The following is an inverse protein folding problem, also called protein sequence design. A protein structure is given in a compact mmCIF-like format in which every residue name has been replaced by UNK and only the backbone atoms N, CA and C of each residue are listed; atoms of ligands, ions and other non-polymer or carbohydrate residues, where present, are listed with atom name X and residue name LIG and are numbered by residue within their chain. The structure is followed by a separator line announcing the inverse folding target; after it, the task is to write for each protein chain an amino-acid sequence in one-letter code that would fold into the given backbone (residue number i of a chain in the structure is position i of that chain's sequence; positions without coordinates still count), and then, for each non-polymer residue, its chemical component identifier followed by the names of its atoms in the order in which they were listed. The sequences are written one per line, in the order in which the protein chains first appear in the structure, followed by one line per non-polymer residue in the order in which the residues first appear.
data_IF_442255213647
#
_entry.id   IF_442255213647
#
_cell.length_a   1.000
_cell.length_b   1.000
_cell.length_c   1.000
_cell.angle_alpha   90.00
_cell.angle_beta   90.00
_cell.angle_gamma   90.00
#
_symmetry.space_group_name_H-M   'P 1'
#
loop_
_entity.id
_entity.type
_entity.pdbx_description
1 polymer ?
#
# COMPACT_ATOMS: atom_id res chain seq x y z
N UNK A 1 2.75 4.05 28.74
CA UNK A 1 3.13 2.57 27.87
C UNK A 1 2.50 3.32 26.50
N UNK A 2 4.03 2.97 25.68
CA UNK A 2 3.88 3.77 24.47
C UNK A 2 3.46 2.98 23.53
N UNK A 3 2.55 3.19 22.95
CA UNK A 3 1.67 2.23 21.28
C UNK A 3 3.05 2.52 20.86
N UNK A 4 3.68 1.02 19.87
CA UNK A 4 4.26 0.79 18.55
C UNK A 4 3.29 1.79 17.28
N UNK A 5 4.63 2.29 16.97
CA UNK A 5 3.80 3.04 15.74
C UNK A 5 4.15 2.24 14.47
N UNK A 6 3.72 2.10 13.51
CA UNK A 6 3.67 1.40 11.79
C UNK A 6 4.23 1.81 10.87
N UNK A 7 5.15 1.19 10.55
CA UNK A 7 6.29 1.49 9.00
C UNK A 7 5.94 0.85 7.90
N UNK A 8 5.32 1.26 7.02
CA UNK A 8 5.62 0.53 5.48
C UNK A 8 7.50 0.53 5.44
N UNK A 9 7.78 0.13 4.94
CA UNK A 9 9.03 -1.01 4.36
C UNK A 9 8.89 -0.90 3.30
N UNK A 10 9.58 -0.44 2.25
CA UNK A 10 10.03 -0.90 0.77
C UNK A 10 11.65 -1.01 0.66
N UNK A 11 11.51 -2.26 -0.09
CA UNK A 11 12.81 -2.83 -0.42
C UNK A 11 12.77 -3.72 -1.61
N UNK A 12 14.24 -3.43 -1.99
CA UNK A 12 14.73 -4.60 -3.09
C UNK A 12 14.60 -5.38 -3.59
N UNK A 13 13.75 -6.28 -4.47
CA UNK A 13 13.10 -7.44 -3.98
C UNK A 13 14.18 -8.59 -3.67
N UNK A 14 15.22 -8.72 -4.87
CA UNK A 14 16.54 -9.71 -4.65
C UNK A 14 17.61 -9.57 -3.48
N UNK A 15 17.08 -8.58 -2.58
CA UNK A 15 17.57 -7.97 -1.15
C UNK A 15 16.59 -8.00 0.13
N UNK A 16 15.68 -8.88 -0.16
CA UNK A 16 14.74 -8.63 0.60
C UNK A 16 15.06 -9.51 2.22
N UNK A 17 15.77 -10.41 2.37
CA UNK A 17 16.23 -10.87 3.74
C UNK A 17 17.56 -9.95 4.13
N UNK A 18 18.05 -9.21 3.67
CA UNK A 18 19.30 -8.22 4.20
C UNK A 18 18.06 -7.21 4.72
N UNK A 19 17.13 -6.46 3.85
CA UNK A 19 16.16 -5.90 4.66
C UNK A 19 15.18 -6.17 5.95
N UNK A 20 14.54 -7.47 5.71
CA UNK A 20 14.42 -7.96 7.04
C UNK A 20 15.31 -8.38 8.10
N UNK A 21 16.81 -8.55 8.17
CA UNK A 21 17.84 -8.76 9.33
C UNK A 21 17.46 -7.33 10.33
N UNK A 22 17.17 -5.73 9.19
CA UNK A 22 17.08 -5.31 10.38
C UNK A 22 16.61 -4.70 11.52
N UNK A 23 14.70 -5.44 11.12
CA UNK A 23 14.03 -5.53 11.75
C UNK A 23 13.45 -7.07 12.56
N UNK A 24 13.05 -7.29 13.54
CA UNK A 24 13.14 -8.50 14.41
C UNK A 24 11.88 -9.14 13.28
N UNK A 25 12.18 -10.25 12.94
CA UNK A 25 11.19 -11.28 11.91
C UNK A 25 10.05 -11.43 12.62
N UNK A 26 9.23 -11.12 13.96
CA UNK A 26 7.77 -11.75 14.64
C UNK A 26 7.07 -10.28 14.11
N UNK A 27 7.74 -9.48 13.59
CA UNK A 27 6.87 -7.78 13.51
C UNK A 27 6.67 -7.90 11.71
N UNK A 28 7.45 -8.48 11.03
CA UNK A 28 6.77 -8.02 9.56
C UNK A 28 5.65 -8.78 9.18
N UNK A 29 4.86 -8.08 8.82
CA UNK A 29 3.95 -8.30 7.57
C UNK A 29 4.07 -8.35 6.15
N UNK A 30 3.89 -9.31 5.25
CA UNK A 30 4.05 -9.20 3.66
C UNK A 30 2.54 -8.51 3.14
N UNK A 31 3.60 -7.32 2.85
CA UNK A 31 2.08 -6.73 1.62
C UNK A 31 2.29 -7.03 0.47
N UNK A 32 3.34 -6.99 0.04
CA UNK A 32 3.52 -7.33 -2.01
C UNK A 32 5.05 -7.77 -1.71
N UNK A 33 5.67 -8.30 -2.49
CA UNK A 33 7.08 -8.79 -3.39
C UNK A 33 8.24 -8.16 -2.74
N UNK A 34 8.12 -6.48 -2.49
CA UNK A 34 8.61 -5.52 -2.35
C UNK A 34 8.26 -4.30 -1.18
N UNK A 35 7.32 -4.75 -0.91
CA UNK A 35 6.73 -4.04 0.70
C UNK A 35 6.42 -4.81 1.73
N UNK A 36 6.85 -4.48 2.77
CA UNK A 36 6.27 -5.51 4.43
C UNK A 36 5.77 -3.87 5.27
N UNK A 37 5.04 -4.23 5.76
CA UNK A 37 4.65 -3.60 7.36
C UNK A 37 5.47 -4.15 8.39
N UNK A 38 5.87 -3.28 9.31
CA UNK A 38 6.56 -3.48 10.68
C UNK A 38 5.83 -2.46 11.56
N UNK A 39 6.15 -2.90 13.12
CA UNK A 39 5.75 -2.18 13.94
C UNK A 39 6.53 -1.92 15.06
N UNK A 40 7.10 -0.84 15.31
CA UNK A 40 8.09 -0.33 16.01
C UNK A 40 7.60 0.66 17.32
N UNK A 41 8.57 -0.02 18.79
CA UNK A 41 8.07 1.15 19.61
C UNK A 41 8.91 2.22 19.28
N UNK A 42 7.86 3.40 19.56
CA UNK A 42 8.01 4.75 19.06
C UNK A 42 9.35 5.81 20.18
N UNK A 43 9.80 5.08 21.64
CA UNK A 43 10.71 5.86 22.24
C UNK A 43 12.44 5.09 22.04
N UNK A 44 12.86 4.15 21.48
CA UNK A 44 14.03 4.01 21.55
C UNK A 44 14.80 3.01 20.41
N UNK A 45 13.76 2.80 19.44
CA UNK A 45 14.30 1.43 18.24
C UNK A 45 14.89 2.65 16.92
N UNK A 46 13.95 3.11 16.98
CA UNK A 46 14.00 4.18 15.33
C UNK A 46 14.99 4.85 15.56
N UNK A 47 15.64 5.66 16.57
CA UNK A 47 16.87 6.32 16.58
C UNK A 47 18.32 6.03 15.99
N UNK A 48 18.44 4.88 16.70
CA UNK A 48 19.54 3.97 17.02
C UNK A 48 19.92 3.32 15.83
N UNK A 49 18.96 2.40 15.31
CA UNK A 49 18.54 1.67 14.50
C UNK A 49 18.08 2.10 13.14
N UNK A 50 17.85 3.19 12.86
CA UNK A 50 17.45 3.62 11.03
C UNK A 50 18.61 4.14 9.93
N UNK A 51 19.54 3.26 10.71
CA UNK A 51 20.71 2.73 9.59
C UNK A 51 20.19 1.99 8.31
N UNK A 52 19.34 1.34 8.82
CA UNK A 52 18.88 0.57 7.96
C UNK A 52 18.41 0.68 6.56
N UNK A 53 17.39 1.82 6.35
CA UNK A 53 17.62 2.47 5.17
C UNK A 53 18.38 3.28 4.40
N UNK A 54 18.71 3.85 5.41
CA UNK A 54 19.92 4.56 5.10
C UNK A 54 21.53 3.87 4.59
N UNK A 55 21.78 2.49 4.67
CA UNK A 55 22.53 1.55 4.51
C UNK A 55 22.18 1.08 3.22
N UNK A 56 23.45 1.09 1.97
CA UNK A 56 22.96 0.94 1.32
C UNK A 56 22.68 -0.81 0.60
N UNK A 57 23.98 -1.93 1.85
CA UNK A 57 23.71 -3.35 1.91
C UNK A 57 22.83 -3.23 2.98
N UNK A 58 21.35 -2.63 3.24
CA UNK A 58 20.56 -3.31 4.44
C UNK A 58 19.64 -3.78 2.64
N UNK A 59 19.30 -3.32 1.82
CA UNK A 59 18.31 -3.77 0.30
C UNK A 59 17.16 -3.14 0.63
N UNK A 60 16.89 -1.97 2.26
CA UNK A 60 15.79 -1.20 2.56
C UNK A 60 16.21 0.01 1.71
N UNK A 61 14.63 0.51 1.21
CA UNK A 61 14.81 1.83 0.42
C UNK A 61 13.99 3.15 0.68
N UNK A 62 12.69 2.45 1.69
CA UNK A 62 11.75 3.59 1.91
C UNK A 62 11.29 3.12 3.44
N UNK A 63 11.00 3.82 3.95
CA UNK A 63 10.60 3.99 5.38
C UNK A 63 9.64 5.01 5.56
N UNK A 64 8.69 4.25 5.61
CA UNK A 64 7.10 5.59 5.79
C UNK A 64 6.08 5.10 6.96
N UNK A 65 5.38 6.36 7.67
CA UNK A 65 4.61 6.32 8.43
C UNK A 65 3.31 5.93 8.09
N UNK A 66 2.51 4.43 8.77
CA UNK A 66 1.27 3.98 8.41
C UNK A 66 0.29 5.15 8.98
N UNK A 67 -0.87 5.36 8.81
CA UNK A 67 -2.02 5.58 9.24
C UNK A 67 -2.48 4.60 10.35
N UNK A 68 -2.89 4.90 11.56
CA UNK A 68 -3.32 3.90 12.76
C UNK A 68 -4.50 3.09 11.80
N UNK A 69 -5.37 3.94 11.16
CA UNK A 69 -6.17 3.06 11.19
C UNK A 69 -6.04 1.67 9.60
N UNK A 70 -4.74 2.00 8.80
CA UNK A 70 -4.39 1.11 7.99
C UNK A 70 -4.17 -0.05 8.96
N UNK A 71 -2.92 0.36 9.73
CA UNK A 71 -2.48 -0.20 11.03
C UNK A 71 -3.41 -1.22 11.72
N UNK A 72 -4.19 -0.55 12.42
CA UNK A 72 -5.65 -1.68 13.14
C UNK A 72 -6.33 -2.25 11.80
N UNK A 73 -6.59 -2.05 10.46
CA UNK A 73 -6.49 -3.36 9.78
C UNK A 73 -6.10 -4.47 9.40
N UNK A 74 -4.74 -3.72 9.47
CA UNK A 74 -3.82 -5.09 9.26
C UNK A 74 -3.54 -6.01 10.62
N UNK A 75 -3.19 -5.79 11.21
CA UNK A 75 -4.10 -6.03 12.69
C UNK A 75 -5.18 -6.96 13.10
N UNK A 76 -5.87 -6.58 12.06
CA UNK A 76 -7.68 -7.74 12.41
C UNK A 76 -8.08 -6.99 13.50
N UNK A 77 -7.59 -5.62 13.69
CA UNK A 77 -8.27 -5.31 15.20
C UNK A 77 -9.58 -4.22 14.37
N UNK A 78 -9.78 -3.81 13.66
CA UNK A 78 -10.97 -3.27 12.74
C UNK A 78 -11.80 -3.97 12.05
N UNK A 79 -12.81 -5.08 12.65
CA UNK A 79 -14.19 -5.44 12.65
C UNK A 79 -14.81 -4.68 11.08
N UNK A 80 -14.64 -5.05 10.23
CA UNK A 80 -15.03 -4.32 8.93
C UNK A 80 -16.70 -5.01 9.30
N UNK A 81 -17.47 -4.65 9.48
CA UNK A 81 -19.32 -5.26 10.25
C UNK A 81 -19.51 -3.66 9.03
N UNK A 82 -20.02 -3.70 8.00
CA UNK A 82 -21.05 -3.20 7.54
C UNK A 82 -22.30 -2.50 8.34
N UNK A 83 -22.04 -1.17 8.79
CA UNK A 83 -23.72 -0.54 8.90
C UNK A 83 -23.54 0.56 8.17
N UNK A 84 -24.36 0.40 7.00
CA UNK A 84 -23.92 2.07 6.50
C UNK A 84 -24.63 3.31 6.89
N UNK A 85 -25.13 3.13 8.09
CA UNK A 85 -25.59 4.12 8.54
C UNK A 85 -24.88 4.63 9.80
N UNK A 86 -23.05 4.35 10.34
CA UNK A 86 -22.47 4.78 11.11
C UNK A 86 -22.08 6.32 10.28
N UNK A 87 -22.61 7.27 11.50
CA UNK A 87 -22.36 8.83 11.03
C UNK A 87 -20.86 8.70 11.44
N UNK A 88 -19.97 9.35 10.06
CA UNK A 88 -18.41 9.37 10.50
C UNK A 88 -18.09 9.73 12.07
N UNK A 89 -18.10 9.04 13.19
CA UNK A 89 -17.32 9.07 14.33
C UNK A 89 -15.97 9.75 14.37
N UNK A 90 -15.67 10.92 13.56
CA UNK A 90 -14.42 11.84 13.82
C UNK A 90 -14.46 13.01 14.89
N UNK A 91 -16.14 13.23 15.32
CA UNK A 91 -16.65 14.00 16.05
C UNK A 91 -16.89 13.91 17.24
N UNK A 92 -15.48 13.07 17.83
CA UNK A 92 -15.62 12.82 19.59
C UNK A 92 -14.11 13.86 20.65
N UNK A 93 -14.74 15.17 20.19
CA UNK A 93 -14.47 16.64 21.34
C UNK A 93 -13.94 16.16 22.45
N UNK A 94 -12.54 16.50 22.62
CA UNK A 94 -11.99 17.77 23.65
C UNK A 94 -11.63 18.80 23.73
N UNK A 95 -12.28 19.75 23.12
CA UNK A 95 -11.84 21.16 23.04
C UNK A 95 -12.83 21.70 23.57
N UNK A 96 -13.32 22.91 24.62
CA UNK A 96 -14.54 24.06 24.79
C UNK A 96 -13.87 25.17 24.56
N UNK A 97 -14.20 25.90 22.89
CA UNK A 97 -13.49 27.15 22.84
C UNK A 97 -15.39 27.62 22.16
N UNK A 98 -16.16 28.17 22.85
CA UNK A 98 -16.93 29.37 22.31
C UNK A 98 -16.94 29.59 20.70
N UNK A 99 -18.38 29.64 20.48
CA UNK A 99 -18.73 30.37 19.26
C UNK A 99 -17.44 31.09 17.82
N UNK A 100 -17.80 30.45 17.26
CA UNK A 100 -17.43 31.00 16.08
C UNK A 100 -17.95 30.51 14.95
N UNK A 101 -19.18 31.43 13.93
CA UNK A 101 -19.33 30.52 12.81
C UNK A 101 -19.36 29.55 12.07
N UNK A 102 -20.68 29.00 11.88
CA UNK A 102 -20.99 27.63 10.52
C UNK A 102 -19.85 27.72 9.49
N UNK A 103 -18.58 26.85 9.95
CA UNK A 103 -17.56 26.87 8.71
C UNK A 103 -18.16 25.93 8.37
N UNK A 104 -18.36 25.58 7.01
CA UNK A 104 -18.96 24.86 6.44
C UNK A 104 -18.12 23.68 6.58
N UNK A 105 -18.06 21.95 6.86
CA UNK A 105 -17.36 21.35 7.09
C UNK A 105 -16.11 21.19 5.79
N UNK A 106 -14.77 21.39 6.33
CA UNK A 106 -14.18 20.81 4.94
C UNK A 106 -14.27 19.96 4.29
N UNK A 107 -14.54 19.69 2.89
CA UNK A 107 -14.48 18.09 2.19
C UNK A 107 -13.41 17.70 2.84
N UNK A 108 -12.95 16.84 3.64
CA UNK A 108 -11.96 15.92 3.74
C UNK A 108 -12.28 15.24 2.86
N UNK A 109 -11.06 14.99 1.84
CA UNK A 109 -11.67 13.91 0.88
C UNK A 109 -11.49 12.58 1.94
N UNK A 110 -11.66 11.23 1.17
CA UNK A 110 -12.30 10.08 1.59
C UNK A 110 -11.34 8.78 1.21
N UNK A 111 -10.70 7.74 2.02
CA UNK A 111 -10.34 7.00 1.88
C UNK A 111 -10.94 6.12 1.57
N UNK A 112 -10.75 4.82 0.50
CA UNK A 112 -11.41 3.51 0.50
C UNK A 112 -11.18 2.36 0.38
N UNK A 113 -11.15 1.64 1.68
CA UNK A 113 -10.59 0.41 1.04
C UNK A 113 -11.43 -0.53 0.28
N UNK A 114 -10.52 -1.13 -0.51
CA UNK A 114 -11.56 -2.49 -2.06
C UNK A 114 -10.55 -3.44 -1.95
N UNK A 115 -11.51 -4.52 -1.11
CA UNK A 115 -10.96 -5.84 -1.70
C UNK A 115 -11.43 -6.36 -2.90
N UNK A 116 -10.30 -6.95 -3.61
CA UNK A 116 -11.08 -8.36 -4.59
C UNK A 116 -11.77 -9.58 -3.64
N UNK A 117 -13.11 -9.94 -4.05
CA UNK A 117 -13.60 -10.78 -3.43
C UNK A 117 -13.73 -11.55 -4.55
N UNK A 118 -13.44 -12.03 -5.46
CA UNK A 118 -13.41 -13.41 -6.14
C UNK A 118 -12.10 -14.26 -5.44
N UNK A 119 -12.88 -15.17 -4.56
CA UNK A 119 -12.37 -16.25 -3.59
C UNK A 119 -11.02 -16.96 -4.37
N UNK A 120 -11.55 -17.09 -5.37
CA UNK A 120 -10.16 -17.68 -6.69
C UNK A 120 -9.64 -17.56 -7.51
N UNK A 121 -8.79 -16.93 -7.62
CA UNK A 121 -7.60 -17.30 -8.61
C UNK A 121 -6.75 -17.76 -7.88
N UNK A 122 -6.66 -19.34 -8.07
CA UNK A 122 -5.02 -20.20 -7.75
C UNK A 122 -4.87 -20.04 -9.22
N UNK A 123 -5.36 -19.29 -10.46
CA UNK A 123 -4.79 -19.60 -11.50
C UNK A 123 -3.99 -18.34 -11.90
N UNK A 124 -2.92 -18.79 -12.87
CA UNK A 124 -2.40 -17.60 -13.14
C UNK A 124 -3.35 -16.15 -13.27
N UNK A 125 -4.50 -16.39 -14.67
CA UNK A 125 -5.39 -15.71 -15.07
C UNK A 125 -5.78 -14.14 -14.16
N UNK A 126 -6.54 -15.05 -13.18
CA UNK A 126 -6.96 -14.13 -12.11
C UNK A 126 -6.27 -13.40 -11.23
N UNK A 127 -4.72 -13.65 -11.50
CA UNK A 127 -3.81 -12.84 -10.79
C UNK A 127 -3.50 -11.57 -11.98
N UNK A 128 -3.62 -12.08 -13.16
CA UNK A 128 -3.51 -10.71 -14.24
C UNK A 128 -4.47 -10.32 -13.90
N UNK A 129 -5.56 -10.58 -13.92
CA UNK A 129 -6.44 -9.40 -14.22
C UNK A 129 -6.56 -8.50 -13.19
N UNK A 130 -6.21 -9.03 -11.72
CA UNK A 130 -6.13 -7.99 -10.54
C UNK A 130 -4.88 -7.51 -11.24
N UNK A 131 -3.74 -7.34 -11.44
CA UNK A 131 -3.06 -6.99 -11.90
C UNK A 131 -3.21 -5.72 -12.92
N UNK A 132 -4.10 -6.16 -14.16
CA UNK A 132 -4.68 -4.89 -15.05
C UNK A 132 -5.65 -4.07 -14.15
N UNK A 133 -6.62 -4.39 -13.02
CA UNK A 133 -7.21 -3.89 -12.33
C UNK A 133 -6.52 -2.45 -11.73
N UNK A 134 -5.29 -3.28 -10.87
CA UNK A 134 -4.67 -2.44 -10.15
C UNK A 134 -3.98 -1.11 -11.07
N UNK A 135 -3.58 -1.76 -12.52
CA UNK A 135 -3.26 -0.87 -13.02
C UNK A 135 -3.62 0.18 -13.61
N UNK A 136 -4.90 -0.19 -14.08
CA UNK A 136 -5.90 1.12 -14.55
C UNK A 136 -6.44 1.68 -13.27
N UNK A 137 -6.59 1.16 -11.97
CA UNK A 137 -7.07 2.34 -10.84
C UNK A 137 -6.17 3.22 -10.66
N UNK A 138 -4.62 2.62 -11.01
CA UNK A 138 -3.38 3.87 -10.27
C UNK A 138 -3.29 5.22 -11.76
N UNK A 139 -3.88 4.86 -13.14
CA UNK A 139 -3.65 5.68 -13.53
C UNK A 139 -4.83 6.54 -13.79
N UNK A 140 -6.00 6.11 -13.01
CA UNK A 140 -7.45 6.80 -13.17
C UNK A 140 -7.69 7.61 -11.54
N UNK A 141 -6.91 6.92 -10.63
CA UNK A 141 -7.30 6.97 -9.22
C UNK A 141 -6.19 7.65 -8.37
N UNK A 142 -6.39 8.15 -7.33
CA UNK A 142 -5.15 8.22 -6.51
C UNK A 142 -5.06 6.66 -5.29
N UNK A 143 -4.49 6.01 -5.93
CA UNK A 143 -4.24 4.41 -5.14
C UNK A 143 -2.75 5.14 -3.72
N UNK A 144 -3.26 4.52 -2.55
CA UNK A 144 -2.35 5.19 -1.67
C UNK A 144 -1.55 4.02 -1.16
N UNK A 145 -2.06 2.63 -1.24
CA UNK A 145 -1.55 1.29 -0.62
C UNK A 145 -1.86 0.27 -1.31
N UNK A 146 -1.39 -1.01 -1.94
CA UNK A 146 -1.31 -1.97 -2.85
C UNK A 146 -1.29 -3.08 -1.35
N UNK A 147 -1.45 -4.20 -1.44
CA UNK A 147 -1.12 -5.66 -0.66
C UNK A 147 -1.84 -6.42 -2.24
N UNK A 148 -1.02 -6.67 -2.22
CA UNK A 148 -1.22 -8.19 -3.80
C UNK A 148 -1.21 -9.40 -3.09
N UNK A 149 -0.12 -9.65 -1.83
CA UNK A 149 -0.97 -10.76 -1.04
C UNK A 149 -2.13 -10.64 -0.17
N UNK A 150 -2.62 -9.67 0.32
CA UNK A 150 -4.43 -10.10 0.64
C UNK A 150 -5.25 -9.19 -0.49
N UNK A 151 -5.02 -8.76 -1.40
CA UNK A 151 -5.68 -8.28 -2.56
C UNK A 151 -6.73 -7.80 -2.43
N UNK A 152 -6.07 -6.25 -1.79
CA UNK A 152 -6.62 -5.44 -1.77
C UNK A 152 -5.95 -4.01 -2.19
N UNK A 153 -7.02 -2.71 -2.23
CA UNK A 153 -6.27 -1.62 -1.94
C UNK A 153 -7.20 -0.45 -1.56
N UNK A 154 -6.07 0.54 -1.41
CA UNK A 154 -6.42 2.13 -0.53
C UNK A 154 -7.07 2.67 -1.38
N UNK A 155 -7.95 3.66 -1.57
CA UNK A 155 -8.08 4.62 -2.99
C UNK A 155 -8.74 6.07 -2.58
N UNK A 156 -7.94 6.94 -2.76
CA UNK A 156 -8.81 8.53 -2.41
C UNK A 156 -9.70 8.72 -3.39
N UNK A 157 -11.00 8.87 -2.48
CA UNK A 157 -12.18 8.80 -3.46
C UNK A 157 -13.02 10.46 -3.39
N UNK A 158 -13.18 10.91 -4.74
CA UNK A 158 -13.64 12.14 -4.84
C UNK A 158 -14.75 11.87 -5.39
N UNK A 159 -15.03 10.98 -6.72
CA UNK A 159 -16.38 10.54 -7.02
C UNK A 159 -16.56 9.22 -7.69
N UNK A 160 -16.30 7.96 -6.46
CA UNK A 160 -16.05 6.87 -6.77
C UNK A 160 -16.55 5.75 -7.64
N UNK A 161 -18.09 6.07 -7.97
CA UNK A 161 -19.07 5.34 -9.19
C UNK A 161 -18.24 5.20 -10.77
N UNK A 162 -18.13 6.68 -10.52
CA UNK A 162 -17.71 7.12 -12.20
C UNK A 162 -16.02 6.62 -12.53
N UNK A 163 -15.08 6.43 -11.40
CA UNK A 163 -13.39 6.01 -11.23
C UNK A 163 -13.62 4.63 -11.42
N UNK A 164 -14.26 3.78 -11.50
CA UNK A 164 -14.55 2.38 -11.19
C UNK A 164 -14.92 1.71 -12.15
N UNK A 165 -16.25 2.65 -12.56
CA UNK A 165 -16.98 2.28 -14.16
C UNK A 165 -15.78 1.98 -15.26
N UNK A 166 -15.13 2.78 -15.28
CA UNK A 166 -14.06 3.40 -16.46
C UNK A 166 -12.75 1.91 -16.47
N UNK A 167 -12.85 0.94 -15.62
CA UNK A 167 -12.19 0.00 -15.76
C UNK A 167 -12.78 -1.35 -15.53
N UNK A 168 -12.97 -1.81 -16.70
CA UNK A 168 -13.88 -2.68 -17.03
C UNK A 168 -13.25 -4.27 -16.51
N UNK A 169 -11.93 -4.32 -16.39
CA UNK A 169 -11.00 -5.17 -15.60
C UNK A 169 -11.47 -5.41 -14.17
N UNK A 170 -12.24 -4.12 -13.72
CA UNK A 170 -12.41 -4.27 -11.97
C UNK A 170 -13.84 -4.45 -11.83
N UNK A 171 -14.75 -4.23 -12.59
CA UNK A 171 -16.27 -4.32 -12.78
C UNK A 171 -16.33 -5.66 -12.20
N UNK A 172 -17.52 -5.54 -10.97
CA UNK A 172 -18.29 -6.54 -10.37
C UNK A 172 -17.08 -7.22 -9.45
N UNK A 173 -15.86 -6.97 -9.41
CA UNK A 173 -14.74 -7.52 -8.56
C UNK A 173 -14.21 -6.79 -7.53
N UNK A 174 -14.29 -5.64 -7.54
CA UNK A 174 -13.61 -5.05 -6.49
C UNK A 174 -15.36 -4.90 -5.42
N UNK A 175 -15.33 -4.89 -3.97
CA UNK A 175 -15.81 -5.11 -3.31
C UNK A 175 -15.90 -3.86 -2.47
N UNK A 176 -16.20 -2.34 -2.24
CA UNK A 176 -16.00 -1.80 -1.05
C UNK A 176 -15.86 -2.74 0.61
N UNK A 177 -15.42 -2.25 1.36
CA UNK A 177 -15.08 -2.77 2.48
C UNK A 177 -15.37 -1.19 4.03
N UNK A 178 -14.66 -0.51 3.57
CA UNK A 178 -14.70 0.34 4.53
C UNK A 178 -14.25 2.09 4.32
N UNK A 179 -14.56 2.92 4.95
CA UNK A 179 -14.01 4.38 4.66
C UNK A 179 -14.04 5.08 5.55
N UNK A 180 -12.31 6.04 5.56
CA UNK A 180 -11.65 7.13 6.13
C UNK A 180 -11.73 8.12 5.72
N UNK A 181 -11.28 8.78 6.89
CA UNK A 181 -11.02 10.30 6.43
C UNK A 181 -9.38 10.35 6.02
N UNK A 182 -9.56 11.01 4.68
CA UNK A 182 -8.16 11.17 3.67
C UNK A 182 -7.44 12.39 4.28
N UNK A 183 -6.10 11.76 5.07
CA UNK A 183 -5.06 13.02 5.10
C UNK A 183 -4.31 13.07 3.80
N UNK A 184 -3.87 14.19 3.57
CA UNK A 184 -3.25 14.49 2.09
C UNK A 184 -1.65 14.25 2.39
N UNK A 185 -1.34 13.74 3.48
CA UNK A 185 -0.07 12.59 3.60
C UNK A 185 0.15 11.13 2.98
N UNK A 186 -0.56 10.64 2.67
CA UNK A 186 -0.88 9.16 2.41
C UNK A 186 0.26 9.23 0.77
N UNK A 187 1.54 8.06 1.34
CA UNK A 187 2.27 7.97 -0.49
C UNK A 187 1.19 7.69 -1.15
N UNK A 188 1.31 8.24 -2.38
CA UNK A 188 0.37 7.80 -4.00
C UNK A 188 1.30 6.82 -4.12
N UNK A 189 0.65 5.67 -4.98
CA UNK A 189 1.22 4.53 -6.09
C UNK A 189 1.26 5.23 -7.63
N UNK A 190 2.17 5.23 -8.31
CA UNK A 190 1.99 5.59 -9.75
C UNK A 190 1.86 4.21 -10.19
N UNK A 191 0.96 4.44 -11.31
CA UNK A 191 0.74 3.35 -12.53
C UNK A 191 2.14 2.19 -12.92
N UNK A 192 3.51 3.05 -12.84
CA UNK A 192 4.75 2.50 -13.52
C UNK A 192 5.18 1.59 -11.99
N UNK A 193 4.96 2.03 -10.91
CA UNK A 193 5.41 0.99 -10.14
C UNK A 193 4.64 0.18 -9.52
N UNK A 194 3.07 -0.35 -9.69
CA UNK A 194 2.06 -1.34 -9.97
C UNK A 194 3.40 -2.70 -10.24
N UNK A 195 4.08 -2.54 -11.48
CA UNK A 195 4.44 -3.79 -12.07
C UNK A 195 5.40 -3.87 -10.80
N UNK A 196 5.83 -3.59 -9.92
CA UNK A 196 7.04 -3.86 -8.78
C UNK A 196 5.78 -4.23 -7.81
N UNK A 197 5.02 -4.31 -7.62
CA UNK A 197 4.47 -5.22 -6.47
C UNK A 197 3.60 -6.04 -6.85
N UNK A 198 3.89 -6.31 -8.43
CA UNK A 198 3.06 -8.31 -8.89
C UNK A 198 4.74 -8.71 -9.27
N UNK A 199 6.18 -7.93 -9.61
CA UNK A 199 7.07 -8.60 -9.64
C UNK A 199 7.62 -9.80 -8.21
N UNK A 200 7.37 -11.32 -8.92
CA UNK A 200 7.72 -12.34 -8.11
C UNK A 200 9.59 -12.42 -8.63
N UNK A 201 10.43 -12.54 -7.90
CA UNK A 201 11.91 -12.56 -8.47
C UNK A 201 12.16 -13.79 -9.59
N UNK A 202 11.27 -13.29 -10.29
CA UNK A 202 11.51 -13.96 -11.83
C UNK A 202 13.01 -13.13 -12.28
N UNK A 203 14.19 -13.80 -12.05
CA UNK A 203 15.22 -13.78 -12.76
C UNK A 203 15.34 -14.50 -14.14
N UNK A 204 14.17 -13.90 -14.57
CA UNK A 204 14.69 -13.99 -16.41
C UNK A 204 16.46 -13.49 -16.63
N UNK A 205 17.41 -13.80 -16.93
CA UNK A 205 18.61 -13.90 -17.18
C UNK A 205 18.33 -13.34 -18.70
N UNK A 206 18.46 -12.33 -18.95
CA UNK A 206 18.61 -11.77 -20.29
C UNK A 206 19.99 -12.16 -21.05
N UNK A 207 19.73 -13.43 -21.81
CA UNK A 207 20.73 -13.98 -22.87
C UNK A 207 21.52 -12.63 -23.32
N UNK A 208 22.37 -12.04 -22.84
CA UNK A 208 23.10 -11.14 -23.75
C UNK A 208 23.51 -11.32 -25.23
N UNK A 209 22.28 -11.47 -26.34
CA UNK A 209 23.55 -11.81 -27.61
C UNK A 209 24.65 -10.89 -27.75
N UNK A 210 25.50 -12.06 -27.62
CA UNK A 210 26.70 -11.56 -28.53
C UNK A 210 26.58 -11.42 -29.48
N UNK A 211 26.76 -9.93 -29.76
CA UNK A 211 27.14 -9.42 -31.57
C UNK A 211 28.56 -9.46 -31.43
N UNK A 212 29.12 -10.38 -31.98
CA UNK A 212 30.70 -10.94 -32.57
C UNK A 212 30.49 -9.87 -33.64
N UNK A 213 31.39 -8.80 -33.71
CA UNK A 213 32.02 -7.58 -34.65
C UNK A 213 32.87 -8.72 -34.87
N UNK A 214 32.65 -8.97 -36.22
CA UNK A 214 34.05 -9.45 -37.63
C UNK A 214 34.57 -7.94 -37.62
N UNK A 215 35.76 -8.47 -37.24
CA UNK A 215 37.34 -7.60 -37.77
C UNK A 215 37.73 -7.61 -39.00
N UNK A 216 37.07 -6.45 -39.50
CA UNK A 216 37.89 -7.05 -40.82
C UNK A 216 39.59 -6.77 -40.66
N UNK A 217 39.97 -7.80 -41.76
CA UNK A 217 41.83 -7.73 -41.79
C UNK A 217 41.78 -8.04 -43.17
N UNK A 218 42.40 -6.59 -43.52
CA UNK A 218 42.96 -6.26 -45.21
C UNK A 218 43.42 -7.51 -46.18
#
# INVERSE_FOLDING_TARGET
MNSPGFFLVRHIPKRRSDCLECYPVNVARILSPVTFLIALLTNLEVAHDSKCPFNKRSGCVELEIMPDFMCEFELGRVKVDFDLNLPSNEENSRSPITNLRKRKPVQVAKVVLFMWHIQEPENTEGVAELHECFLCLTRKCKVVLISVIKRYLWMVVSNQAKQISNCDQCVGKLMERAEFAYNQFLRQVPALDVNVFFATDGSKKRKRTQKSYQAGGK
#
